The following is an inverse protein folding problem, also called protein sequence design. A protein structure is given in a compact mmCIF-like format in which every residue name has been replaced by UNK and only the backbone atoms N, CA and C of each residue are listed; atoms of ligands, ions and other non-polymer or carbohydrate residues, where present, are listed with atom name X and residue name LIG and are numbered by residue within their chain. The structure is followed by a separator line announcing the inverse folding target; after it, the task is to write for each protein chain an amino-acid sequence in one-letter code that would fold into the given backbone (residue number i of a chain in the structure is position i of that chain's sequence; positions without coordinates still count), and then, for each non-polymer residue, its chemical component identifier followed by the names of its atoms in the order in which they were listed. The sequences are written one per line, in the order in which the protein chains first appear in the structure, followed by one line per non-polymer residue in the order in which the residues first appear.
data_IF_741435801496
#
_entry.id   IF_741435801496
#
_cell.length_a   1.000
_cell.length_b   1.000
_cell.length_c   1.000
_cell.angle_alpha   90.00
_cell.angle_beta   90.00
_cell.angle_gamma   90.00
#
_symmetry.space_group_name_H-M   'P 1'
#
loop_
_entity.id
_entity.type
_entity.pdbx_description
1 polymer ?
#
# COMPACT_ATOMS: atom_id res chain seq x y z
N UNK A 1 2.25 18.67 -15.54
CA UNK A 1 2.25 17.78 -14.10
C UNK A 1 2.97 16.56 -14.98
N UNK A 2 4.03 15.90 -13.97
CA UNK A 2 4.27 14.73 -14.06
C UNK A 2 2.83 13.43 -14.43
N UNK A 3 2.14 13.58 -14.81
CA UNK A 3 1.19 12.39 -15.23
C UNK A 3 2.17 10.84 -15.76
N UNK A 4 3.27 10.73 -14.21
CA UNK A 4 3.80 9.45 -14.29
C UNK A 4 3.12 8.09 -14.46
N UNK A 5 3.25 7.57 -15.73
CA UNK A 5 2.46 6.03 -15.13
C UNK A 5 2.45 5.55 -14.10
N UNK A 6 1.69 5.43 -13.43
CA UNK A 6 1.84 4.43 -12.60
C UNK A 6 1.64 2.78 -12.42
N UNK A 7 2.54 2.49 -12.45
CA UNK A 7 2.66 0.82 -12.22
C UNK A 7 1.47 0.06 -11.87
N UNK A 8 1.17 -0.79 -12.59
CA UNK A 8 0.14 -1.76 -12.00
C UNK A 8 -0.03 -2.31 -10.09
N UNK A 9 0.84 -1.88 -9.76
CA UNK A 9 1.61 -2.57 -8.86
C UNK A 9 0.94 -1.38 -7.78
N UNK A 10 1.35 -0.33 -8.26
CA UNK A 10 0.85 0.85 -7.27
C UNK A 10 -0.73 1.06 -7.17
N UNK A 11 -1.06 1.28 -8.73
CA UNK A 11 -2.73 1.53 -8.71
C UNK A 11 -3.05 0.20 -7.77
N UNK A 12 -2.87 -0.98 -7.86
CA UNK A 12 -3.47 -1.46 -6.29
C UNK A 12 -3.07 -1.81 -5.03
N UNK A 13 -2.59 -1.20 -5.26
CA UNK A 13 -2.13 -0.71 -3.27
C UNK A 13 -2.56 0.68 -2.88
N UNK A 14 -2.57 2.02 -4.07
CA UNK A 14 -3.90 2.45 -3.58
C UNK A 14 -5.26 2.74 -3.69
N UNK A 15 -5.79 1.45 -4.68
CA UNK A 15 -7.16 0.97 -4.59
C UNK A 15 -7.43 0.37 -2.87
N UNK A 16 -6.42 -0.65 -2.90
CA UNK A 16 -6.51 -1.18 -1.22
C UNK A 16 -6.56 -0.52 -0.15
N UNK A 17 -5.62 0.99 -0.51
CA UNK A 17 -5.56 2.13 0.64
C UNK A 17 -7.02 2.53 0.75
N UNK A 18 -7.88 2.93 -0.31
CA UNK A 18 -8.78 4.08 -0.18
C UNK A 18 -9.98 2.71 -0.11
N UNK A 19 -10.24 1.76 -0.48
CA UNK A 19 -11.00 0.89 0.54
C UNK A 19 -10.91 0.43 1.56
N UNK A 20 -9.48 0.27 2.15
CA UNK A 20 -9.78 0.74 3.83
C UNK A 20 -10.26 1.55 4.50
N UNK A 21 -9.82 3.00 3.87
CA UNK A 21 -10.43 4.19 4.10
C UNK A 21 -11.95 4.24 4.11
N UNK A 22 -12.85 3.62 3.34
CA UNK A 22 -14.18 3.42 3.52
C UNK A 22 -14.34 2.69 4.50
N UNK A 23 -13.95 1.57 4.13
CA UNK A 23 -14.84 0.55 5.38
C UNK A 23 -14.40 0.98 6.98
N UNK A 24 -13.03 1.78 6.93
CA UNK A 24 -12.95 2.05 8.55
C UNK A 24 -13.39 3.67 9.01
N UNK A 25 -14.14 4.09 8.07
CA UNK A 25 -14.46 5.63 8.23
C UNK A 25 -13.10 6.39 8.70
N UNK A 26 -12.12 6.47 8.30
CA UNK A 26 -10.94 6.61 8.83
C UNK A 26 -9.74 7.28 7.30
N UNK A 27 -10.07 8.86 7.43
CA UNK A 27 -9.21 9.22 6.52
C UNK A 27 -7.95 8.99 5.94
N UNK A 28 -6.99 8.73 7.03
CA UNK A 28 -5.52 8.44 7.21
C UNK A 28 -5.24 7.11 7.96
N UNK A 29 -4.45 5.84 7.12
CA UNK A 29 -4.27 4.76 7.97
C UNK A 29 -2.90 4.93 8.97
N UNK A 30 -2.80 4.57 10.10
CA UNK A 30 -1.46 4.62 10.50
C UNK A 30 -0.67 3.88 9.40
N UNK A 31 0.59 3.51 9.70
CA UNK A 31 2.15 2.73 9.15
C UNK A 31 1.86 1.16 9.37
N UNK A 32 1.12 0.97 10.91
CA UNK A 32 1.15 -0.24 10.92
C UNK A 32 -0.43 -0.66 10.24
N UNK A 33 -1.53 -0.19 10.37
CA UNK A 33 -2.45 -0.38 9.40
C UNK A 33 -2.00 -0.54 8.11
N UNK A 34 -1.11 0.37 7.17
CA UNK A 34 -0.39 0.11 5.64
C UNK A 34 -0.07 -1.00 5.70
N UNK A 35 1.02 -1.29 6.67
CA UNK A 35 1.70 -2.63 6.89
C UNK A 35 0.55 -3.95 6.76
N UNK A 36 -0.61 -3.70 7.30
CA UNK A 36 -1.52 -5.04 7.36
C UNK A 36 -2.34 -4.41 5.91
N UNK A 37 -2.75 -3.90 5.10
CA UNK A 37 -3.25 -3.28 3.60
C UNK A 37 -1.97 -4.48 3.28
N UNK A 38 -0.55 -4.12 2.89
CA UNK A 38 0.37 -4.75 2.28
C UNK A 38 0.26 -6.63 2.24
N UNK A 39 -0.16 -6.76 3.60
CA UNK A 39 0.06 -8.11 3.78
C UNK A 39 -1.25 -8.99 3.45
N UNK A 40 -2.43 -7.99 3.33
CA UNK A 40 -3.71 -8.56 2.58
C UNK A 40 -4.01 -8.69 1.21
N UNK A 41 -2.82 -7.63 0.63
CA UNK A 41 -2.33 -7.56 -0.83
C UNK A 41 -2.02 -8.79 -0.99
N UNK A 42 -1.38 -9.75 -0.06
CA UNK A 42 -0.63 -10.87 -0.43
C UNK A 42 0.72 -11.14 -0.29
N UNK A 43 1.35 -9.55 0.01
CA UNK A 43 2.92 -9.67 0.16
C UNK A 43 3.48 -10.28 1.21
N UNK A 44 4.56 -10.81 1.44
CA UNK A 44 5.29 -11.52 2.38
C UNK A 44 7.06 -10.76 2.01
N UNK A 45 7.15 -10.85 3.33
CA UNK A 45 8.65 -10.95 3.69
C UNK A 45 9.56 -12.16 3.05
N UNK A 46 10.05 -11.72 1.87
CA UNK A 46 10.93 -13.51 1.51
C UNK A 46 12.34 -13.35 1.76
N UNK A 47 13.00 -12.06 1.50
CA UNK A 47 14.35 -11.47 1.31
C UNK A 47 14.84 -10.99 2.88
N UNK A 48 16.43 -11.14 2.77
CA UNK A 48 16.69 -10.35 3.93
C UNK A 48 16.38 -8.22 3.49
N UNK A 49 16.55 -7.59 4.54
CA UNK A 49 16.32 -6.37 4.01
C UNK A 49 17.72 -5.73 3.28
N UNK A 50 17.18 -4.93 2.57
CA UNK A 50 18.18 -3.96 1.60
C UNK A 50 18.08 -2.75 2.09
N UNK A 51 19.07 -1.74 1.75
CA UNK A 51 19.32 -0.51 1.62
C UNK A 51 18.34 0.26 1.40
N UNK A 52 17.03 1.19 1.82
CA UNK A 52 16.36 2.27 0.83
C UNK A 52 17.15 3.17 0.67
N UNK A 53 17.45 3.37 -0.79
CA UNK A 53 17.92 4.38 -1.69
C UNK A 53 17.41 5.42 -1.45
#
# INVERSE_FOLDING_TARGET
AEEGEMTDEQFEFILAVDEYKKVNNKPFPTWTEVLDIVKALGYRKVAEPTDIK
#
